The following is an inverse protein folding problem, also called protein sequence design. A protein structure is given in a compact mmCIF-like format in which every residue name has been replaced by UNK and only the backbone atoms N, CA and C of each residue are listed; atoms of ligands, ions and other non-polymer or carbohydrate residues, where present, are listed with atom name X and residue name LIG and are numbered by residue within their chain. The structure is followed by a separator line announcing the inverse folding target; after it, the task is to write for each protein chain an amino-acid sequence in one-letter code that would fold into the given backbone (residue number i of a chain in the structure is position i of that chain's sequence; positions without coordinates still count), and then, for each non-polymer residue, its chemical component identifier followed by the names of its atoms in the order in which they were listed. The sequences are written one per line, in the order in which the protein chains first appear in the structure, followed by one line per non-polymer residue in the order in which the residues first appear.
data_IF_779074294612
#
_entry.id   IF_779074294612
#
_cell.length_a   1.000
_cell.length_b   1.000
_cell.length_c   1.000
_cell.angle_alpha   90.00
_cell.angle_beta   90.00
_cell.angle_gamma   90.00
#
_symmetry.space_group_name_H-M   'P 1'
#
loop_
_entity.id
_entity.type
_entity.pdbx_description
1 polymer ?
#
# COMPACT_ATOMS: atom_id res chain seq x y z
N UNK A 1 10.57 47.87 -4.71
CA UNK A 1 10.29 47.00 -3.39
C UNK A 1 10.59 45.20 -3.89
N UNK A 2 11.01 44.13 -3.28
CA UNK A 2 11.47 43.77 -3.50
C UNK A 2 10.13 42.84 -3.55
N UNK A 3 9.44 41.39 -4.56
CA UNK A 3 8.45 40.86 -4.32
C UNK A 3 8.20 40.14 -3.08
N UNK A 4 7.16 40.16 -2.72
CA UNK A 4 6.68 39.66 -1.38
C UNK A 4 6.81 37.93 -0.92
N UNK A 5 7.81 37.22 -0.15
CA UNK A 5 7.46 35.92 -0.26
C UNK A 5 6.98 35.12 -0.74
N UNK A 6 4.81 35.54 -0.60
CA UNK A 6 4.37 34.15 -1.05
C UNK A 6 4.35 34.11 -2.58
N UNK A 7 4.50 34.87 -3.42
CA UNK A 7 4.79 35.02 -4.62
C UNK A 7 5.70 34.49 -4.84
N UNK A 8 6.91 34.13 -4.86
CA UNK A 8 8.47 33.56 -4.66
C UNK A 8 8.31 32.39 -4.73
N UNK A 9 7.72 32.23 -3.61
CA UNK A 9 7.22 30.04 -2.97
C UNK A 9 6.76 30.17 -4.54
N UNK A 10 5.02 30.68 -4.43
CA UNK A 10 4.31 30.12 -5.51
C UNK A 10 4.96 30.25 -7.23
N UNK A 11 5.92 30.99 -7.53
CA UNK A 11 6.77 30.68 -8.64
C UNK A 11 7.70 29.74 -8.54
N UNK A 12 8.37 29.06 -7.64
CA UNK A 12 8.92 28.36 -7.36
C UNK A 12 8.39 26.90 -7.21
N UNK A 13 7.45 26.52 -6.57
CA UNK A 13 6.59 25.30 -7.09
C UNK A 13 5.74 25.05 -8.29
N UNK A 14 5.41 26.40 -9.13
CA UNK A 14 5.10 26.45 -10.02
C UNK A 14 6.40 26.13 -11.05
N UNK A 15 7.49 26.32 -11.09
CA UNK A 15 8.66 26.09 -11.65
C UNK A 15 9.22 24.35 -11.09
N UNK A 16 8.91 24.11 -10.12
CA UNK A 16 9.51 22.96 -9.46
C UNK A 16 8.70 21.90 -10.26
N UNK A 17 7.09 21.87 -10.39
CA UNK A 17 6.47 21.04 -10.89
C UNK A 17 5.87 21.27 -12.38
N UNK A 18 6.77 22.02 -13.05
CA UNK A 18 7.14 22.36 -14.53
C UNK A 18 8.37 21.38 -14.91
N UNK A 19 9.29 21.62 -13.85
CA UNK A 19 10.52 20.70 -14.26
C UNK A 19 10.37 18.84 -14.10
N UNK A 20 9.30 18.51 -13.20
CA UNK A 20 9.41 17.20 -12.30
C UNK A 20 8.74 16.36 -13.49
N UNK A 21 7.44 17.12 -14.53
CA UNK A 21 7.22 17.06 -15.22
C UNK A 21 7.60 16.23 -16.86
N UNK A 22 8.80 16.90 -16.90
CA UNK A 22 9.74 17.42 -18.68
C UNK A 22 9.92 15.69 -18.90
N UNK A 23 10.14 14.92 -18.25
CA UNK A 23 10.63 13.84 -18.19
C UNK A 23 9.38 12.15 -18.62
N UNK A 24 8.55 12.63 -18.26
CA UNK A 24 7.26 11.73 -17.60
C UNK A 24 7.01 10.84 -19.78
N UNK A 25 6.74 9.72 -18.98
CA UNK A 25 6.62 8.61 -20.47
C UNK A 25 5.39 9.29 -20.98
N UNK A 26 4.89 9.49 -22.09
CA UNK A 26 3.20 9.09 -22.48
C UNK A 26 3.12 8.13 -23.53
N UNK A 27 2.12 7.46 -23.26
CA UNK A 27 1.60 6.13 -24.70
C UNK A 27 0.29 6.97 -25.41
N UNK A 28 0.87 7.15 -26.79
CA UNK A 28 -0.34 7.92 -27.36
C UNK A 28 -0.98 6.56 -28.35
N UNK A 29 -2.01 6.67 -28.49
CA UNK A 29 -2.58 5.29 -28.95
C UNK A 29 -4.08 5.79 -30.03
N UNK A 30 -4.08 5.78 -31.18
CA UNK A 30 -4.54 6.35 -32.37
C UNK A 30 -4.31 5.71 -33.43
N UNK A 31 -5.27 4.78 -33.99
CA UNK A 31 -5.00 4.25 -35.31
C UNK A 31 -4.98 5.78 -36.78
N UNK A 32 -5.04 6.64 -36.05
CA UNK A 32 -4.98 7.53 -37.82
C UNK A 32 -4.03 8.33 -36.98
N UNK A 33 -2.64 7.99 -38.12
CA UNK A 33 -1.33 8.31 -38.12
C UNK A 33 -1.62 10.07 -37.96
N UNK A 34 -1.95 11.11 -38.48
CA UNK A 34 -2.10 12.70 -38.47
C UNK A 34 -2.32 12.73 -36.98
N UNK A 35 -3.22 12.15 -36.41
CA UNK A 35 -3.88 12.13 -34.82
C UNK A 35 -2.40 12.19 -33.79
N UNK A 36 -1.75 10.91 -34.33
CA UNK A 36 -0.32 10.65 -33.01
C UNK A 36 0.06 11.70 -33.49
N UNK A 37 0.58 11.95 -34.52
CA UNK A 37 1.95 13.20 -34.90
C UNK A 37 1.24 14.49 -34.34
N UNK A 38 0.44 14.59 -34.79
CA UNK A 38 -0.08 16.04 -33.88
C UNK A 38 -0.10 15.98 -32.23
N UNK A 39 -0.49 15.21 -31.59
CA UNK A 39 -0.37 14.67 -30.01
C UNK A 39 1.09 15.10 -29.88
N UNK A 40 1.81 13.62 -30.68
CA UNK A 40 3.52 14.04 -30.55
C UNK A 40 4.11 15.44 -30.09
N UNK A 41 4.14 15.97 -31.34
CA UNK A 41 4.66 17.28 -31.52
C UNK A 41 4.11 18.41 -30.10
N UNK A 42 2.99 18.16 -29.77
CA UNK A 42 2.50 19.18 -28.82
C UNK A 42 3.11 18.18 -27.26
N UNK A 43 3.21 17.33 -26.98
CA UNK A 43 4.14 16.99 -26.34
C UNK A 43 5.18 17.07 -26.15
N UNK A 44 5.93 16.58 -27.10
CA UNK A 44 7.88 16.43 -27.15
C UNK A 44 8.25 18.32 -26.81
N UNK A 45 6.96 19.56 -27.71
CA UNK A 45 7.25 20.41 -27.14
C UNK A 45 7.12 20.80 -25.86
N UNK A 46 6.83 20.12 -25.22
CA UNK A 46 6.71 20.55 -23.43
C UNK A 46 7.77 19.96 -22.83
N UNK A 47 8.02 19.26 -23.54
CA UNK A 47 9.43 18.21 -22.63
C UNK A 47 8.85 16.89 -22.32
N UNK A 48 7.69 16.22 -22.62
CA UNK A 48 7.60 14.44 -22.72
C UNK A 48 8.22 14.16 -23.44
N UNK A 49 8.27 12.51 -22.87
CA UNK A 49 8.67 11.44 -23.58
C UNK A 49 8.00 10.83 -23.89
N UNK A 50 7.35 10.69 -25.76
CA UNK A 50 6.61 10.25 -26.24
C UNK A 50 6.47 8.84 -26.88
N UNK A 51 5.57 7.81 -26.89
CA UNK A 51 6.05 6.54 -27.49
C UNK A 51 4.31 6.61 -28.16
N UNK A 52 4.70 5.94 -29.38
CA UNK A 52 3.55 5.82 -30.15
C UNK A 52 2.84 4.33 -30.45
N UNK A 53 1.10 4.23 -30.39
CA UNK A 53 0.85 2.97 -30.84
C UNK A 53 -0.28 3.06 -31.61
N UNK A 54 -0.07 2.23 -32.90
CA UNK A 54 -1.42 2.30 -33.98
C UNK A 54 -2.68 1.64 -33.75
N UNK A 55 -2.91 0.53 -32.53
CA UNK A 55 -3.84 -0.16 -32.44
C UNK A 55 -3.67 -0.46 -30.60
N UNK A 56 -4.66 -1.30 -30.30
CA UNK A 56 -4.78 -1.76 -28.70
C UNK A 56 -4.32 -2.63 -28.38
N UNK A 57 -3.45 -3.61 -29.16
CA UNK A 57 -2.73 -4.52 -29.24
C UNK A 57 -1.52 -4.22 -28.99
N UNK A 58 -1.34 -3.32 -30.08
CA UNK A 58 0.58 -3.04 -29.77
C UNK A 58 0.66 -1.93 -28.23
N UNK A 59 -0.26 -1.19 -28.15
CA UNK A 59 -0.63 -0.62 -26.61
C UNK A 59 -0.49 -1.15 -25.44
N UNK A 60 -1.08 -2.12 -25.46
CA UNK A 60 -1.00 -3.27 -24.60
C UNK A 60 0.22 -3.93 -24.37
N UNK A 61 1.36 -4.35 -25.53
CA UNK A 61 2.59 -4.75 -25.46
C UNK A 61 3.61 -3.73 -24.75
N UNK A 62 3.30 -2.40 -25.13
CA UNK A 62 4.11 -1.07 -24.88
C UNK A 62 4.43 -1.08 -23.68
N UNK A 63 3.07 -1.17 -22.82
CA UNK A 63 2.91 -0.83 -21.41
C UNK A 63 3.61 -2.48 -20.96
N UNK A 64 3.75 -3.43 -21.24
CA UNK A 64 3.69 -4.45 -20.86
C UNK A 64 5.70 -4.62 -20.17
N UNK A 65 6.09 -4.06 -22.11
CA UNK A 65 7.38 -4.09 -22.09
C UNK A 65 7.84 -2.89 -20.70
N UNK A 66 7.19 -1.70 -20.94
CA UNK A 66 7.43 -0.59 -19.81
C UNK A 66 6.22 0.58 -19.66
N UNK A 67 6.23 0.63 -18.56
CA UNK A 67 4.82 0.96 -18.22
C UNK A 67 5.02 2.32 -18.13
N UNK A 68 4.33 2.93 -19.07
CA UNK A 68 4.18 4.52 -19.30
C UNK A 68 3.94 5.73 -18.06
N UNK A 69 3.46 6.52 -17.71
CA UNK A 69 3.11 7.90 -16.74
C UNK A 69 1.58 7.85 -17.11
N UNK A 70 1.12 8.27 -17.58
CA UNK A 70 -0.04 8.30 -18.43
C UNK A 70 -0.05 8.00 -19.68
N UNK A 71 -1.57 7.25 -20.38
CA UNK A 71 -2.20 7.12 -21.50
C UNK A 71 -3.24 7.63 -22.14
N UNK A 72 -2.67 8.59 -23.48
CA UNK A 72 -4.15 8.80 -24.14
C UNK A 72 -4.17 7.95 -25.24
N UNK A 73 -5.47 7.68 -24.80
CA UNK A 73 -6.31 6.43 -26.00
C UNK A 73 -7.47 6.92 -26.56
N UNK A 74 -7.12 6.55 -27.71
CA UNK A 74 -8.48 6.53 -28.63
C UNK A 74 -9.55 5.86 -28.92
N UNK A 75 -10.58 5.79 -28.80
CA UNK A 75 -11.78 4.64 -28.33
C UNK A 75 -12.19 3.93 -29.45
N UNK A 76 -11.78 4.91 -31.11
CA UNK A 76 -12.38 3.65 -31.49
C UNK A 76 -11.11 3.28 -32.99
N UNK A 77 -11.02 2.07 -32.69
CA UNK A 77 -9.75 1.28 -33.04
C UNK A 77 -9.97 -0.02 -33.90
N UNK A 78 -9.16 -0.52 -34.68
CA UNK A 78 -9.76 -1.45 -35.28
C UNK A 78 -9.54 -2.23 -34.27
N UNK A 79 -9.87 -4.28 -34.62
CA UNK A 79 -9.52 -4.57 -33.73
C UNK A 79 -10.00 -4.73 -32.09
N UNK A 80 -8.76 -4.56 -30.68
CA UNK A 80 -9.23 -4.28 -29.07
C UNK A 80 -9.33 -2.86 -29.48
N UNK A 81 -10.32 -2.28 -29.21
CA UNK A 81 -11.16 -0.74 -29.07
C UNK A 81 -10.23 -0.25 -27.81
N UNK A 82 -10.48 0.80 -27.55
CA UNK A 82 -10.00 1.59 -26.22
C UNK A 82 -10.96 1.40 -25.25
N UNK A 83 -12.07 1.03 -25.10
CA UNK A 83 -12.28 0.58 -23.97
C UNK A 83 -12.28 -0.59 -23.25
N UNK A 84 -11.98 -1.88 -24.00
CA UNK A 84 -11.43 -2.96 -24.10
C UNK A 84 -9.68 -2.50 -23.35
N UNK A 85 -8.79 -1.86 -23.96
CA UNK A 85 -7.46 -1.51 -24.02
C UNK A 85 -7.70 -1.07 -22.02
N UNK A 86 -8.45 -0.43 -21.98
CA UNK A 86 -8.74 0.46 -20.93
C UNK A 86 -9.00 -0.67 -19.73
N UNK A 87 -10.17 -1.29 -19.56
CA UNK A 87 -10.69 -2.47 -18.77
C UNK A 87 -9.35 -3.12 -18.64
N UNK A 88 -8.63 -3.80 -19.46
CA UNK A 88 -7.13 -4.52 -19.24
C UNK A 88 -6.16 -4.12 -18.39
N UNK A 89 -6.09 -2.99 -18.57
CA UNK A 89 -5.06 -2.44 -17.91
C UNK A 89 -5.76 -1.61 -16.64
N UNK A 90 -6.99 -1.44 -16.24
CA UNK A 90 -7.53 -1.22 -15.13
C UNK A 90 -8.07 -2.39 -13.83
N UNK A 91 -7.46 -3.61 -14.69
CA UNK A 91 -8.00 -4.64 -13.92
C UNK A 91 -6.56 -5.49 -13.46
N UNK A 92 -5.76 -4.88 -14.01
CA UNK A 92 -3.86 -5.23 -13.81
C UNK A 92 -3.74 -4.95 -13.01
N UNK A 93 -2.73 -5.53 -11.77
CA UNK A 93 -2.48 -4.89 -10.33
C UNK A 93 -0.94 -3.67 -10.44
N UNK A 94 -0.12 -3.95 -11.41
CA UNK A 94 1.07 -2.90 -11.38
C UNK A 94 0.26 -1.62 -12.69
N UNK A 95 -0.70 -2.05 -13.32
CA UNK A 95 -1.55 -1.06 -14.52
C UNK A 95 -2.17 -0.12 -14.31
N UNK A 96 -3.51 -0.61 -13.11
CA UNK A 96 -4.19 -0.11 -12.38
C UNK A 96 -4.24 1.63 -12.38
N UNK A 97 -2.98 1.94 -11.96
CA UNK A 97 -2.61 3.16 -11.48
C UNK A 97 -1.97 3.82 -12.58
N UNK A 98 -2.14 3.62 -13.55
CA UNK A 98 -1.57 4.55 -14.65
C UNK A 98 -3.00 5.29 -14.71
N UNK A 99 -2.46 6.23 -15.19
CA UNK A 99 -3.74 7.15 -15.70
C UNK A 99 -3.92 7.04 -17.22
N UNK A 100 -5.64 7.27 -17.54
CA UNK A 100 -5.78 7.37 -18.97
C UNK A 100 -7.00 8.05 -19.02
N UNK A 101 -6.11 8.65 -20.48
CA UNK A 101 -7.27 9.80 -20.78
C UNK A 101 -8.29 8.94 -21.82
N UNK A 102 -9.06 8.63 -22.18
CA UNK A 102 -9.40 8.74 -23.49
C UNK A 102 -10.20 10.25 -23.95
N UNK A 103 -9.50 9.47 -26.04
CA UNK A 103 -9.83 10.73 -26.34
C UNK A 103 -10.80 9.99 -27.60
N UNK A 104 -11.98 10.87 -27.91
CA UNK A 104 -12.94 10.97 -28.53
C UNK A 104 -13.82 11.53 -29.34
N UNK A 105 -14.33 10.89 -30.37
CA UNK A 105 -15.22 11.80 -31.55
C UNK A 105 -16.57 12.36 -31.13
N UNK A 106 -16.84 11.27 -29.83
CA UNK A 106 -18.43 11.13 -29.44
C UNK A 106 -18.79 12.61 -28.62
N UNK A 107 -20.01 13.35 -29.18
CA UNK A 107 -20.10 14.39 -28.18
C UNK A 107 -21.41 13.17 -26.96
N UNK A 108 -21.90 12.03 -26.92
CA UNK A 108 -23.19 11.66 -26.06
C UNK A 108 -22.74 11.00 -25.07
N UNK A 109 -23.70 11.53 -24.19
CA UNK A 109 -23.84 11.52 -22.75
C UNK A 109 -23.13 9.63 -22.46
N UNK A 110 -23.57 8.90 -23.14
CA UNK A 110 -23.12 7.43 -23.01
C UNK A 110 -21.88 6.84 -23.30
N UNK A 111 -21.32 7.61 -23.97
CA UNK A 111 -20.12 6.93 -24.31
C UNK A 111 -18.99 8.20 -23.27
N UNK A 112 -19.27 8.65 -22.59
CA UNK A 112 -18.88 9.45 -21.40
C UNK A 112 -18.89 8.48 -19.89
N UNK A 113 -20.30 8.20 -19.94
CA UNK A 113 -20.40 7.32 -18.96
C UNK A 113 -19.48 5.90 -19.14
N UNK A 114 -19.86 4.80 -20.20
CA UNK A 114 -18.97 3.90 -20.77
C UNK A 114 -17.58 4.11 -20.09
N UNK A 115 -17.21 5.40 -20.75
CA UNK A 115 -15.46 5.61 -20.06
C UNK A 115 -14.84 5.62 -18.68
N UNK A 116 -15.94 6.27 -17.79
CA UNK A 116 -15.64 6.37 -16.55
C UNK A 116 -15.99 4.48 -15.77
N UNK A 117 -17.36 3.62 -16.43
CA UNK A 117 -17.44 2.68 -16.05
C UNK A 117 -16.50 1.67 -16.14
N UNK A 118 -15.72 1.53 -17.17
CA UNK A 118 -13.91 0.73 -17.49
C UNK A 118 -12.89 1.58 -16.78
N UNK A 119 -13.21 2.33 -15.99
CA UNK A 119 -12.03 3.04 -15.03
C UNK A 119 -11.01 3.82 -16.02
N UNK A 120 -11.72 4.75 -16.84
CA UNK A 120 -10.48 5.65 -17.96
C UNK A 120 -10.43 6.84 -16.56
N UNK A 121 -9.57 7.53 -16.69
CA UNK A 121 -9.38 8.68 -15.48
C UNK A 121 -10.19 10.02 -16.13
N UNK A 122 -9.96 10.52 -17.22
CA UNK A 122 -10.63 11.53 -17.63
C UNK A 122 -10.94 11.04 -19.32
N UNK A 123 -11.21 11.97 -19.82
CA UNK A 123 -12.08 11.95 -21.35
C UNK A 123 -11.61 13.24 -22.29
N UNK A 124 -11.38 13.40 -23.51
CA UNK A 124 -11.04 14.56 -24.48
C UNK A 124 -11.96 14.30 -25.35
N UNK A 125 -12.77 15.21 -26.06
CA UNK A 125 -13.41 15.04 -27.63
C UNK A 125 -12.42 15.78 -28.11
N UNK A 126 -12.83 15.17 -29.31
CA UNK A 126 -11.73 15.88 -30.84
C UNK A 126 -13.72 16.55 -31.36
N UNK A 127 -12.49 17.48 -32.21
CA UNK A 127 -11.39 18.11 -32.14
C UNK A 127 -10.83 18.52 -30.90
N UNK A 128 -9.13 18.22 -30.59
CA UNK A 128 -9.03 18.39 -28.99
C UNK A 128 -8.32 19.39 -29.33
N UNK A 129 -8.14 20.62 -28.28
CA UNK A 129 -7.13 21.58 -28.30
C UNK A 129 -6.37 21.85 -27.52
N UNK A 130 -5.17 21.90 -28.15
CA UNK A 130 -3.64 21.65 -27.20
C UNK A 130 -3.56 22.12 -25.57
N UNK A 131 -3.90 23.16 -25.43
CA UNK A 131 -4.40 23.54 -23.96
C UNK A 131 -4.87 23.00 -22.88
N UNK A 132 -6.40 22.51 -23.29
CA UNK A 132 -7.06 21.19 -22.74
C UNK A 132 -6.61 20.55 -22.53
N UNK A 133 -5.67 19.49 -23.35
CA UNK A 133 -4.97 18.14 -23.90
C UNK A 133 -4.08 18.46 -22.38
N UNK A 134 -3.18 19.57 -22.48
CA UNK A 134 -1.76 19.52 -21.89
C UNK A 134 -2.44 19.76 -20.31
N UNK A 135 -3.44 20.70 -20.24
CA UNK A 135 -3.94 20.80 -18.66
C UNK A 135 -4.18 19.50 -17.98
N UNK A 136 -5.30 18.71 -18.63
CA UNK A 136 -5.62 17.31 -18.33
C UNK A 136 -4.05 16.65 -18.22
N UNK A 137 -3.75 16.26 -18.86
CA UNK A 137 -2.07 15.66 -18.87
C UNK A 137 -1.09 15.61 -17.58
N UNK A 138 -1.23 17.58 -17.11
CA UNK A 138 -0.34 17.72 -16.06
C UNK A 138 -1.29 17.72 -14.65
N UNK A 139 -2.59 17.93 -14.40
CA UNK A 139 -2.79 17.34 -13.61
C UNK A 139 -3.05 15.65 -12.83
N UNK A 140 -3.11 15.14 -13.95
CA UNK A 140 -3.19 13.62 -14.02
C UNK A 140 -1.73 13.35 -13.41
N UNK A 141 -0.43 13.44 -14.00
CA UNK A 141 0.83 13.16 -13.73
C UNK A 141 1.14 13.69 -12.55
N UNK A 142 0.50 15.01 -11.93
CA UNK A 142 0.69 15.51 -10.78
C UNK A 142 -0.14 14.50 -9.61
N UNK A 143 -1.34 13.79 -10.32
CA UNK A 143 -1.87 13.32 -8.97
C UNK A 143 -0.56 11.80 -9.13
N UNK A 144 -0.55 11.22 -10.28
CA UNK A 144 0.38 9.98 -10.44
C UNK A 144 1.56 10.29 -9.59
N UNK A 145 2.80 11.39 -9.69
CA UNK A 145 3.42 11.51 -8.63
C UNK A 145 3.38 11.37 -7.39
N UNK A 146 2.84 12.17 -6.90
CA UNK A 146 2.22 12.48 -5.50
C UNK A 146 1.42 10.85 -4.76
N UNK A 147 1.15 10.10 -5.52
CA UNK A 147 0.90 8.81 -5.53
C UNK A 147 2.19 8.02 -5.58
N UNK A 148 2.90 7.76 -6.50
CA UNK A 148 4.76 7.49 -6.56
C UNK A 148 5.18 7.62 -5.16
N UNK A 149 5.33 8.79 -4.49
CA UNK A 149 6.03 9.69 -3.99
C UNK A 149 5.56 9.50 -2.32
N UNK A 150 4.33 8.58 -2.30
CA UNK A 150 4.06 8.01 -1.01
C UNK A 150 3.91 6.32 -0.72
N UNK A 151 3.69 5.87 -2.17
CA UNK A 151 4.48 4.29 -2.53
C UNK A 151 5.74 4.76 -1.80
N UNK A 152 6.64 5.33 -2.19
CA UNK A 152 8.11 5.02 -2.28
C UNK A 152 8.47 5.10 -0.38
N UNK A 153 7.63 6.10 0.02
CA UNK A 153 7.99 6.98 1.11
C UNK A 153 7.32 5.59 2.53
N UNK A 154 6.01 4.91 1.97
CA UNK A 154 6.08 3.65 2.59
C UNK A 154 6.43 2.50 2.58
N UNK A 155 7.15 2.36 1.42
CA UNK A 155 8.12 1.17 1.55
C UNK A 155 9.60 1.43 1.72
N UNK A 156 10.09 2.50 2.21
CA UNK A 156 11.12 2.61 2.95
C UNK A 156 11.01 2.33 3.71
N UNK A 157 10.40 3.13 4.64
CA UNK A 157 9.30 2.74 6.28
C UNK A 157 9.08 1.15 6.02
N UNK A 158 8.81 0.24 5.46
CA UNK A 158 8.40 -0.87 5.45
C UNK A 158 10.16 -1.78 5.36
N UNK A 159 10.83 -1.29 4.31
CA UNK A 159 12.16 -1.44 4.27
C UNK A 159 13.04 -1.54 5.89
N UNK A 160 13.09 -0.34 6.26
CA UNK A 160 13.39 0.06 7.81
C UNK A 160 12.77 -1.22 8.29
N UNK A 161 12.04 -1.18 8.70
CA UNK A 161 10.92 -2.43 9.68
C UNK A 161 11.48 -3.69 9.50
N UNK A 162 11.81 -4.07 8.29
CA UNK A 162 12.70 -5.47 7.69
C UNK A 162 13.98 -5.38 8.47
N UNK A 163 14.65 -4.01 7.90
CA UNK A 163 16.21 -4.17 8.38
C UNK A 163 16.34 -4.43 9.84
N UNK A 164 15.03 -3.66 10.79
CA UNK A 164 15.05 -3.81 12.23
C UNK A 164 14.83 -5.20 12.80
N UNK A 165 13.95 -6.05 11.83
CA UNK A 165 13.80 -7.89 12.00
C UNK A 165 15.04 -8.42 11.60
N UNK A 166 15.79 -8.45 10.51
CA UNK A 166 17.00 -8.47 10.78
C UNK A 166 17.90 -8.82 12.12
N UNK A 167 18.09 -7.81 13.23
CA UNK A 167 18.68 -7.43 13.63
C UNK A 167 18.38 -8.61 15.40
N UNK A 168 17.16 -9.56 14.87
CA UNK A 168 16.48 -10.88 15.54
C UNK A 168 16.89 -11.97 15.18
N UNK A 169 17.94 -12.58 15.52
CA UNK A 169 18.35 -13.78 14.99
C UNK A 169 17.40 -15.01 14.51
N UNK A 170 16.07 -14.52 15.64
CA UNK A 170 15.11 -16.06 15.30
C UNK A 170 14.17 -15.30 15.06
N UNK A 171 13.56 -14.01 14.27
CA UNK A 171 12.64 -13.85 13.43
C UNK A 171 12.43 -13.53 12.16
N UNK A 172 13.56 -14.14 11.91
CA UNK A 172 13.78 -13.98 9.76
C UNK A 172 12.61 -14.48 9.61
N UNK A 173 12.48 -13.72 8.58
CA UNK A 173 11.24 -14.42 7.98
C UNK A 173 9.78 -14.09 9.11
N UNK A 174 9.34 -12.97 10.07
CA UNK A 174 8.27 -12.97 11.14
C UNK A 174 7.50 -11.79 10.60
N UNK A 175 7.90 -10.97 9.75
CA UNK A 175 6.92 -9.83 9.03
C UNK A 175 5.78 -10.43 8.15
N UNK A 176 6.47 -11.36 7.38
CA UNK A 176 6.34 -11.84 6.09
C UNK A 176 5.13 -12.64 6.66
N UNK A 177 5.33 -13.70 7.43
CA UNK A 177 4.63 -14.76 8.35
C UNK A 177 2.79 -13.97 8.89
N UNK A 178 3.69 -13.31 9.75
CA UNK A 178 2.11 -12.45 11.01
C UNK A 178 1.64 -12.46 10.02
N UNK A 179 2.11 -11.33 8.92
CA UNK A 179 1.08 -10.35 8.09
C UNK A 179 0.74 -11.59 6.64
N UNK A 180 0.98 -12.69 6.66
CA UNK A 180 0.30 -13.79 5.89
C UNK A 180 -1.03 -14.04 6.39
N UNK A 181 -0.98 -14.57 7.72
CA UNK A 181 -1.41 -15.67 8.49
C UNK A 181 -2.64 -14.50 9.36
N UNK A 182 -2.19 -13.65 9.13
CA UNK A 182 -3.50 -12.06 9.84
C UNK A 182 -4.32 -12.15 8.70
N UNK A 183 -3.27 -11.48 7.45
CA UNK A 183 -4.31 -11.73 6.10
C UNK A 183 -5.52 -12.50 5.53
N UNK A 184 -4.98 -13.73 6.15
CA UNK A 184 -5.56 -15.11 5.84
C UNK A 184 -6.83 -15.64 6.71
N UNK A 185 -6.63 -15.51 8.07
CA UNK A 185 -7.74 -15.20 8.53
C UNK A 185 -8.64 -13.75 9.62
N UNK A 186 -8.38 -12.76 8.43
CA UNK A 186 -9.25 -11.67 7.85
C UNK A 186 -9.96 -11.95 6.84
N UNK A 187 -9.45 -12.72 6.01
CA UNK A 187 -10.28 -13.13 4.62
C UNK A 187 -11.37 -13.75 4.83
N UNK A 188 -11.59 -14.59 6.24
CA UNK A 188 -12.83 -15.50 6.39
C UNK A 188 -13.81 -14.39 7.00
N UNK A 189 -13.59 -13.27 7.52
CA UNK A 189 -14.00 -11.86 8.48
C UNK A 189 -14.90 -11.18 7.63
N UNK A 190 -16.03 -11.15 7.64
CA UNK A 190 -16.75 -9.60 6.59
C UNK A 190 -15.82 -8.40 7.42
N UNK A 191 -14.44 -8.00 7.15
CA UNK A 191 -14.34 -6.44 7.68
C UNK A 191 -14.29 -5.68 6.62
N UNK A 192 -14.31 -4.56 7.49
CA UNK A 192 -14.04 -3.17 6.71
C UNK A 192 -13.25 -3.27 5.62
N UNK A 193 -12.95 -2.43 4.82
CA UNK A 193 -11.75 -2.21 4.02
C UNK A 193 -10.20 -1.42 4.85
N UNK A 194 -10.98 -0.27 6.18
CA UNK A 194 -10.30 -0.18 6.93
C UNK A 194 -9.21 -0.92 8.01
N UNK A 195 -10.01 -2.18 8.26
CA UNK A 195 -9.45 -2.77 9.30
C UNK A 195 -8.55 -3.62 8.19
N UNK A 196 -9.53 -4.09 7.16
CA UNK A 196 -8.18 -5.05 6.15
C UNK A 196 -6.45 -3.88 6.11
N UNK A 197 -6.65 -3.02 5.49
CA UNK A 197 -5.26 -2.11 5.39
C UNK A 197 -4.69 -2.08 7.12
N UNK A 198 -5.47 -1.56 7.98
CA UNK A 198 -5.14 -2.01 9.51
C UNK A 198 -3.68 -3.10 9.73
N UNK A 199 -4.51 -4.74 9.31
CA UNK A 199 -3.81 -5.89 9.47
C UNK A 199 -2.63 -5.55 8.89
N UNK A 200 -2.95 -5.16 7.26
CA UNK A 200 -2.13 -5.48 5.87
C UNK A 200 -0.80 -4.51 6.49
N UNK A 201 -0.83 -3.22 6.68
CA UNK A 201 -0.07 -2.48 7.47
C UNK A 201 0.54 -2.52 8.51
N UNK A 202 -0.25 -3.07 9.54
CA UNK A 202 0.31 -3.21 10.81
C UNK A 202 1.20 -4.32 11.53
N UNK A 203 0.58 -5.35 10.11
CA UNK A 203 1.65 -6.66 9.93
C UNK A 203 3.04 -6.42 9.84
N UNK A 204 3.06 -5.17 8.99
CA UNK A 204 4.63 -5.05 8.67
C UNK A 204 5.17 -3.94 9.56
N UNK A 205 4.71 -3.24 9.99
CA UNK A 205 4.90 -2.52 10.97
C UNK A 205 4.83 -2.13 12.60
N UNK A 206 4.05 -3.71 13.13
CA UNK A 206 3.63 -3.59 14.79
C UNK A 206 5.23 -3.61 15.45
N UNK A 207 6.03 -4.03 14.79
CA UNK A 207 7.62 -4.12 15.76
C UNK A 207 8.71 -3.20 15.04
N UNK A 208 8.09 -2.47 14.70
CA UNK A 208 9.00 -1.07 14.23
C UNK A 208 9.99 -0.20 14.98
N UNK A 209 9.27 -0.44 16.03
CA UNK A 209 9.50 0.51 17.75
C UNK A 209 10.80 -0.13 18.56
N UNK A 210 11.33 -1.96 17.75
CA UNK A 210 12.42 -2.12 17.91
C UNK A 210 14.03 -1.55 17.79
N UNK A 211 13.56 -0.57 16.86
CA UNK A 211 14.84 0.13 16.71
C UNK A 211 15.37 0.34 17.89
N UNK A 212 14.81 0.87 18.90
CA UNK A 212 14.98 1.73 20.14
C UNK A 212 15.69 0.23 20.91
N UNK A 213 15.73 -0.78 20.60
CA UNK A 213 16.21 -1.46 21.50
C UNK A 213 17.74 -1.86 21.07
N UNK A 214 18.55 -2.54 21.97
CA UNK A 214 19.76 -2.96 21.84
C UNK A 214 20.13 -4.19 21.54
N UNK A 215 20.53 -4.74 20.36
CA UNK A 215 20.79 -5.85 19.58
C UNK A 215 20.89 -7.36 21.03
N UNK A 216 21.62 -6.66 21.69
CA UNK A 216 22.18 -7.43 22.54
C UNK A 216 20.96 -7.77 23.74
N UNK A 217 19.93 -7.12 24.02
CA UNK A 217 18.76 -7.16 24.66
C UNK A 217 17.85 -7.99 23.86
N UNK A 218 17.20 -7.70 22.63
CA UNK A 218 17.24 -8.55 21.32
C UNK A 218 17.47 -10.19 21.55
N UNK A 219 18.71 -10.42 21.67
CA UNK A 219 19.16 -11.83 20.99
C UNK A 219 19.50 -12.44 22.52
N UNK A 220 19.04 -11.62 23.58
CA UNK A 220 19.90 -12.28 24.88
C UNK A 220 19.36 -13.57 25.42
N UNK A 221 20.30 -14.36 25.39
CA UNK A 221 20.12 -15.94 25.89
C UNK A 221 19.62 -16.01 27.46
N UNK A 222 18.48 -16.78 27.52
CA UNK A 222 17.33 -16.86 28.84
C UNK A 222 16.38 -15.73 28.93
N UNK A 223 15.82 -15.78 30.07
CA UNK A 223 15.10 -14.84 30.66
C UNK A 223 15.67 -13.53 30.74
N UNK A 224 14.51 -12.44 30.48
CA UNK A 224 14.97 -11.33 30.66
C UNK A 224 14.43 -10.45 32.42
N UNK A 225 15.60 -9.55 32.56
CA UNK A 225 15.16 -8.92 34.57
C UNK A 225 13.88 -8.36 33.74
N UNK A 226 13.29 -8.26 34.93
CA UNK A 226 11.99 -7.02 34.92
C UNK A 226 11.83 -5.76 34.83
N UNK A 227 14.00 -5.23 34.50
CA UNK A 227 14.26 -3.94 34.22
C UNK A 227 14.23 -4.24 32.32
N UNK A 228 14.52 -5.19 32.19
CA UNK A 228 14.65 -5.39 30.39
C UNK A 228 13.13 -5.76 30.29
N UNK A 229 12.79 -6.14 30.38
CA UNK A 229 11.04 -6.52 30.25
C UNK A 229 10.37 -4.90 30.29
N UNK A 230 10.62 -4.23 30.92
CA UNK A 230 10.24 -3.00 31.16
C UNK A 230 10.49 -2.31 29.70
N UNK A 231 11.88 -2.74 29.37
CA UNK A 231 12.20 -1.97 28.30
C UNK A 231 11.84 -2.23 27.05
N UNK A 232 11.39 -3.44 26.92
CA UNK A 232 11.11 -3.92 25.74
C UNK A 232 9.26 -3.89 25.54
N UNK A 233 9.10 -3.51 26.95
CA UNK A 233 7.75 -3.32 26.47
C UNK A 233 7.11 -1.56 26.16
N UNK A 234 8.51 -1.21 25.70
CA UNK A 234 8.00 0.35 25.38
C UNK A 234 8.15 0.66 23.82
N UNK A 235 8.56 -0.76 23.01
CA UNK A 235 8.47 -0.83 21.73
C UNK A 235 7.31 -0.41 21.37
N UNK A 236 5.86 -0.78 21.30
CA UNK A 236 4.75 -0.13 20.78
C UNK A 236 4.59 1.01 20.73
N UNK A 237 5.17 1.65 22.26
CA UNK A 237 4.75 3.06 22.20
C UNK A 237 6.10 4.03 21.24
N UNK A 238 7.17 3.49 21.35
CA UNK A 238 8.06 3.84 19.92
C UNK A 238 7.73 3.50 18.96
N UNK A 239 7.19 2.53 18.12
CA UNK A 239 6.92 3.00 17.32
C UNK A 239 5.41 3.14 17.00
N UNK A 240 4.64 3.49 17.59
CA UNK A 240 3.48 4.85 17.42
C UNK A 240 4.01 5.89 17.49
N UNK A 241 5.14 6.52 18.03
CA UNK A 241 5.47 7.66 18.06
C UNK A 241 6.37 7.70 16.76
N UNK A 242 6.68 6.43 16.13
CA UNK A 242 7.26 6.69 14.98
C UNK A 242 6.58 6.70 13.66
N UNK A 243 5.78 6.30 13.69
CA UNK A 243 4.25 6.03 12.38
C UNK A 243 3.32 7.54 12.69
N UNK A 244 2.77 8.04 13.83
CA UNK A 244 1.73 8.56 14.25
C UNK A 244 1.59 9.77 13.06
N UNK A 245 2.90 10.16 12.94
CA UNK A 245 2.51 11.32 11.77
C UNK A 245 2.24 11.09 10.07
N UNK A 246 2.53 10.10 10.03
CA UNK A 246 2.62 9.53 8.69
C UNK A 246 0.94 8.76 8.25
N UNK A 247 0.43 9.61 7.73
CA UNK A 247 -1.23 10.06 7.26
C UNK A 247 -1.66 8.57 6.41
N UNK A 248 -0.38 7.46 5.76
CA UNK A 248 -0.49 6.58 5.07
C UNK A 248 -0.80 5.31 5.82
N UNK A 249 0.13 5.56 7.08
CA UNK A 249 -0.22 4.48 7.55
C UNK A 249 -1.16 4.53 9.12
N UNK A 250 -2.11 5.45 9.29
CA UNK A 250 -2.59 6.00 10.29
C UNK A 250 -3.74 4.70 11.01
N UNK A 251 -3.96 4.13 10.21
CA UNK A 251 -4.98 2.75 10.22
C UNK A 251 -4.62 1.41 10.75
N UNK A 252 -2.99 1.70 10.74
CA UNK A 252 -2.00 0.40 11.45
C UNK A 252 -1.58 1.41 12.86
N UNK A 253 -1.61 2.73 13.24
CA UNK A 253 -1.73 3.11 14.36
C UNK A 253 -2.15 2.22 15.21
N UNK A 254 -3.31 1.59 15.89
CA UNK A 254 -4.04 0.62 17.04
C UNK A 254 -3.14 -0.51 16.94
N UNK A 255 -2.66 -1.04 15.99
CA UNK A 255 -1.96 -2.21 15.86
C UNK A 255 -0.63 -1.90 16.31
N UNK A 256 0.31 -1.40 15.66
CA UNK A 256 1.18 -0.60 16.24
C UNK A 256 1.73 -0.53 17.70
N UNK A 257 0.45 0.40 18.38
CA UNK A 257 0.27 0.25 19.53
C UNK A 257 0.07 -0.49 20.67
N UNK A 258 -1.21 -1.32 20.42
CA UNK A 258 -1.95 -2.18 20.58
C UNK A 258 -1.94 -4.12 20.75
N UNK A 259 -0.93 -4.35 19.84
CA UNK A 259 -0.58 -5.77 19.34
C UNK A 259 -0.63 -6.64 20.53
N UNK A 260 0.22 -5.88 21.59
CA UNK A 260 0.10 -6.90 23.35
C UNK A 260 -0.75 -6.50 24.13
N UNK A 261 -1.82 -5.44 23.63
CA UNK A 261 -2.99 -6.30 24.81
C UNK A 261 -3.50 -7.76 25.00
N UNK A 262 -4.17 -7.49 25.89
CA UNK A 262 -5.40 -8.85 26.31
C UNK A 262 -6.50 -8.21 26.40
N UNK A 263 -8.03 -9.09 25.88
CA UNK A 263 -9.00 -9.01 26.48
C UNK A 263 -9.01 -9.20 28.07
N UNK A 264 -8.31 -9.53 29.15
CA UNK A 264 -9.10 -9.25 30.53
C UNK A 264 -8.09 -7.51 31.11
N UNK A 265 -7.01 -7.21 29.79
CA UNK A 265 -6.52 -5.75 30.29
C UNK A 265 -5.20 -5.89 31.04
N UNK A 266 -4.67 -7.64 31.25
CA UNK A 266 -3.32 -7.43 31.67
C UNK A 266 -2.35 -7.06 30.63
N UNK A 267 -2.42 -6.59 29.58
CA UNK A 267 -1.56 -6.20 28.61
C UNK A 267 -1.30 -5.01 28.51
N UNK A 268 -0.30 -4.84 27.53
CA UNK A 268 0.22 -3.25 27.34
C UNK A 268 0.67 -2.66 25.89
N UNK A 269 0.60 -1.13 26.15
CA UNK A 269 0.95 -0.35 26.89
C UNK A 269 -0.13 -0.09 27.77
N UNK A 270 -1.47 0.44 27.32
CA UNK A 270 -2.81 1.23 27.55
C UNK A 270 -3.71 0.51 28.81
N UNK A 271 -3.38 -1.03 28.56
CA UNK A 271 -4.18 -2.14 29.27
C UNK A 271 -5.34 -1.83 29.17
N UNK A 272 -5.95 -1.89 27.75
CA UNK A 272 -7.37 -2.08 27.44
C UNK A 272 -8.05 -3.73 27.17
N UNK A 273 -9.33 -3.34 27.57
CA UNK A 273 -10.26 -4.27 28.06
C UNK A 273 -11.47 -4.80 26.87
N UNK A 274 -11.62 -5.77 26.88
CA UNK A 274 -12.66 -6.22 25.57
C UNK A 274 -13.14 -5.72 24.37
N UNK A 275 -13.95 -5.22 24.40
CA UNK A 275 -14.05 -4.10 22.55
C UNK A 275 -13.21 -3.22 22.66
N UNK A 276 -12.73 -2.65 23.80
CA UNK A 276 -11.93 -1.32 23.61
C UNK A 276 -10.94 -1.82 22.33
N UNK A 277 -10.53 -2.99 22.20
CA UNK A 277 -9.63 -3.71 21.62
C UNK A 277 -10.20 -3.85 20.14
N UNK A 278 -9.67 -3.47 18.97
CA UNK A 278 -9.98 -3.26 17.71
C UNK A 278 -9.50 -4.61 17.02
N UNK A 279 -10.48 -5.21 16.14
CA UNK A 279 -10.31 -6.25 16.00
C UNK A 279 -9.30 -6.57 14.75
N UNK A 280 -8.66 -5.83 14.47
CA UNK A 280 -7.41 -6.04 13.77
C UNK A 280 -6.24 -6.16 14.85
N UNK A 281 -6.20 -5.71 15.67
CA UNK A 281 -5.53 -5.72 16.85
C UNK A 281 -5.22 -6.69 17.77
N UNK A 282 -6.59 -7.50 17.88
CA UNK A 282 -6.80 -9.41 18.21
C UNK A 282 -6.44 -9.33 17.21
N UNK A 283 -6.70 -9.78 15.93
CA UNK A 283 -6.57 -10.70 15.20
C UNK A 283 -4.59 -10.74 15.27
N UNK A 284 -4.18 -9.38 14.86
CA UNK A 284 -2.89 -9.64 15.33
C UNK A 284 -1.67 -9.82 16.53
N UNK A 285 -2.94 -9.55 17.46
CA UNK A 285 -2.00 -10.38 18.37
C UNK A 285 -2.10 -11.75 18.78
N UNK A 286 -2.64 -12.02 17.89
CA UNK A 286 -2.60 -14.09 18.22
C UNK A 286 -2.27 -14.64 17.23
N UNK A 287 -1.97 -13.89 15.70
CA UNK A 287 -0.88 -14.57 14.67
C UNK A 287 0.35 -14.36 15.58
N UNK A 288 1.01 -13.64 16.39
CA UNK A 288 1.99 -12.69 16.22
C UNK A 288 2.55 -14.18 17.23
N UNK A 289 1.64 -14.04 18.48
CA UNK A 289 1.85 -15.17 19.51
C UNK A 289 1.93 -16.62 19.20
N UNK A 290 1.13 -17.26 17.68
CA UNK A 290 0.99 -17.95 16.98
C UNK A 290 2.79 -18.30 16.78
N UNK A 291 3.15 -17.60 16.00
CA UNK A 291 4.16 -17.61 15.06
C UNK A 291 5.57 -17.55 16.42
N UNK A 292 5.22 -16.93 17.13
CA UNK A 292 6.00 -16.80 18.38
C UNK A 292 6.15 -18.27 19.17
N UNK A 293 5.42 -19.15 18.73
CA UNK A 293 4.85 -20.49 19.48
C UNK A 293 5.47 -21.41 18.68
N UNK A 294 5.32 -20.95 17.21
CA UNK A 294 5.51 -22.02 16.13
C UNK A 294 7.30 -22.16 15.54
N UNK A 295 8.17 -20.97 15.77
CA UNK A 295 9.20 -20.56 15.21
C UNK A 295 10.31 -20.82 16.46
N UNK A 296 11.75 -21.25 15.67
CA UNK A 296 12.76 -21.48 16.50
C UNK A 296 12.80 -20.14 17.73
N UNK A 297 13.51 -20.33 18.39
CA UNK A 297 13.40 -18.81 19.42
C UNK A 297 15.17 -19.29 20.54
N UNK A 298 15.83 -18.72 20.91
CA UNK A 298 16.72 -18.47 21.45
C UNK A 298 16.84 -19.22 22.74
N UNK A 299 15.85 -19.27 23.19
CA UNK A 299 15.40 -20.57 25.01
C UNK A 299 14.27 -21.28 24.10
N UNK A 300 14.30 -22.02 23.58
CA UNK A 300 12.76 -22.57 23.07
C UNK A 300 12.74 -23.25 21.33
N UNK A 301 12.72 -24.83 21.05
CA UNK A 301 12.35 -24.96 19.68
C UNK A 301 11.37 -24.90 19.17
N UNK A 302 10.74 -24.75 18.25
CA UNK A 302 9.71 -24.62 17.55
C UNK A 302 8.56 -25.94 18.12
N UNK A 303 7.29 -25.05 18.21
CA UNK A 303 6.32 -26.30 18.84
C UNK A 303 5.11 -26.46 17.33
N UNK A 304 5.10 -27.53 17.50
CA UNK A 304 4.16 -28.26 16.43
C UNK A 304 2.78 -27.41 16.39
N UNK A 305 2.23 -27.04 15.16
CA UNK A 305 0.43 -26.61 15.38
C UNK A 305 -0.31 -26.52 16.30
N UNK A 306 -0.33 -28.02 16.20
CA UNK A 306 -1.51 -28.31 17.31
C UNK A 306 -1.17 -28.43 19.01
N UNK A 307 0.00 -28.19 19.51
CA UNK A 307 0.06 -27.85 20.09
C UNK A 307 0.51 -26.43 20.76
N UNK A 308 0.53 -25.16 19.57
CA UNK A 308 0.63 -23.91 19.55
C UNK A 308 -0.62 -23.60 19.95
N UNK A 309 -1.49 -24.31 19.08
CA UNK A 309 -3.14 -23.99 19.38
C UNK A 309 -3.84 -24.09 20.83
N UNK A 310 -2.97 -25.49 21.55
CA UNK A 310 -3.35 -25.82 23.22
C UNK A 310 -3.12 -24.30 23.61
N UNK A 311 -2.25 -24.26 23.91
CA UNK A 311 -1.14 -23.15 24.65
C UNK A 311 -2.77 -21.57 24.33
N UNK A 312 -3.12 -21.31 22.75
CA UNK A 312 -3.82 -20.38 22.55
C UNK A 312 -5.09 -20.83 23.34
N UNK A 313 -5.38 -22.14 23.52
CA UNK A 313 -7.16 -22.25 24.03
C UNK A 313 -7.08 -22.01 25.20
N UNK A 314 -5.59 -22.62 26.05
CA UNK A 314 -5.38 -22.58 27.58
C UNK A 314 -5.61 -20.57 27.69
N UNK A 315 -5.11 -20.03 26.90
CA UNK A 315 -4.81 -18.47 27.20
C UNK A 315 -6.82 -17.74 27.03
N UNK A 316 -7.07 -18.46 26.06
CA UNK A 316 -8.11 -18.26 26.06
C UNK A 316 -9.03 -18.01 27.29
N UNK A 317 -9.14 -19.40 27.84
CA UNK A 317 -10.16 -20.02 28.78
C UNK A 317 -9.37 -18.58 30.22
N UNK A 318 -8.22 -18.28 30.30
CA UNK A 318 -7.55 -17.51 30.46
C UNK A 318 -8.30 -15.96 30.40
N UNK A 319 -8.93 -15.73 29.19
CA UNK A 319 -9.67 -14.41 29.13
C UNK A 319 -8.78 -13.47 28.23
N UNK A 320 -7.48 -13.91 27.59
CA UNK A 320 -6.72 -12.95 27.02
C UNK A 320 -6.92 -13.09 25.44
N UNK A 321 -7.55 -13.81 24.83
CA UNK A 321 -7.86 -13.78 23.50
C UNK A 321 -9.19 -13.87 23.22
N UNK A 322 -9.03 -13.90 22.01
CA UNK A 322 -10.75 -14.04 21.28
C UNK A 322 -10.70 -15.09 20.83
N UNK A 323 -11.88 -15.65 21.46
CA UNK A 323 -11.91 -17.80 21.17
C UNK A 323 -12.54 -18.03 20.35
N UNK A 324 -13.36 -16.97 19.30
CA UNK A 324 -13.97 -17.04 18.38
C UNK A 324 -12.57 -17.09 17.17
N UNK A 325 -12.21 -15.91 17.33
CA UNK A 325 -10.55 -16.22 16.08
C UNK A 325 -9.76 -16.93 16.29
N UNK A 326 -9.53 -17.21 17.75
CA UNK A 326 -8.58 -18.85 17.67
C UNK A 326 -8.86 -19.45 17.14
N UNK A 327 -10.10 -20.08 17.35
CA UNK A 327 -10.93 -21.30 16.50
C UNK A 327 -11.09 -21.55 14.69
N UNK A 328 -11.31 -20.08 14.31
CA UNK A 328 -11.08 -19.80 12.96
C UNK A 328 -9.78 -19.76 12.34
N UNK A 329 -9.05 -19.55 13.21
CA UNK A 329 -7.46 -19.35 12.77
C UNK A 329 -7.31 -21.06 12.74
N UNK A 330 -7.62 -21.25 14.30
CA UNK A 330 -7.34 -23.19 14.04
C UNK A 330 -7.18 -23.81 12.82
N UNK A 331 -8.60 -23.54 12.55
CA UNK A 331 -9.39 -24.09 10.89
C UNK A 331 -8.52 -24.09 9.97
N UNK A 332 -8.22 -22.72 10.07
CA UNK A 332 -7.48 -22.46 8.58
C UNK A 332 -5.80 -23.50 8.59
N UNK A 333 -5.19 -23.23 9.64
CA UNK A 333 -3.87 -24.10 9.68
C UNK A 333 -4.07 -25.75 10.03
N UNK A 334 -5.07 -25.97 10.38
CA UNK A 334 -4.40 -27.36 10.64
C UNK A 334 -5.52 -28.19 9.54
N UNK A 335 -6.16 -27.46 8.54
CA UNK A 335 -6.37 -28.10 7.04
C UNK A 335 -5.34 -28.93 6.67
#
# INVERSE_FOLDING_TARGET
MPPSAPRMRMKQMLNDSKNQNRNSRILVVDDVEPNRELLEAHLISEGYQVELACNGQEALELVQAKAPDLILLDIRMPGINGYQVCEKLKRGGNTRLIPIVMITALRETEDKIRAIEVGADDFISKPFNKFEVLARIRSLLKVKYLNDQLDTAENVIFALARAIESKDKYTEGHIERVSQYAMELAGILELSSTDMEAIRKGGQLHDIGKIALNESLINKPGKLTPEEYAMVKEHPLVGYKICHSLKSVRYALPVIRWHHEKLDGSGYPDGLKGDEIPIAVRIMAIVDVYDALTTERSYKGPYPPAKAFAILEEEVAKGWWDGELVEKFKHIKLK
#
